data_IF_520964690357
#
_entry.id   IF_520964690357
#
_cell.length_a   1.000
_cell.length_b   1.000
_cell.length_c   1.000
_cell.angle_alpha   90.00
_cell.angle_beta   90.00
_cell.angle_gamma   90.00
#
_symmetry.space_group_name_H-M   'P 1'
#
loop_
_entity.id
_entity.type
_entity.pdbx_description
1 polymer ?
#
# COMPACT_ATOMS: atom_id res chain seq x y z
N UNK A 1 42.38 20.52 -6.07
CA UNK A 1 43.30 19.97 -5.22
C UNK A 1 43.34 18.19 -5.01
N UNK A 2 43.99 17.66 -5.74
CA UNK A 2 43.68 16.08 -5.40
C UNK A 2 44.12 15.94 -4.12
N UNK A 3 43.35 15.14 -2.94
CA UNK A 3 43.78 14.73 -1.87
C UNK A 3 45.20 14.09 -1.66
N UNK A 4 45.70 14.11 -0.91
CA UNK A 4 46.86 12.77 -0.56
C UNK A 4 46.18 11.64 0.44
N UNK A 5 46.50 10.78 0.31
CA UNK A 5 46.46 9.84 1.41
C UNK A 5 46.19 10.19 2.98
N UNK A 6 46.74 11.41 3.65
CA UNK A 6 46.73 11.43 4.39
C UNK A 6 45.66 12.42 4.72
N UNK A 7 45.34 13.62 3.43
CA UNK A 7 44.29 14.60 3.72
C UNK A 7 42.89 13.34 3.27
N UNK A 8 42.91 12.53 2.59
CA UNK A 8 41.68 11.58 2.36
C UNK A 8 41.18 11.21 4.12
N UNK A 9 41.96 10.53 4.52
CA UNK A 9 41.78 10.80 6.63
C UNK A 9 40.97 11.64 6.76
N UNK A 10 41.63 12.69 6.71
CA UNK A 10 41.28 14.03 7.75
C UNK A 10 40.00 14.82 6.81
N UNK A 11 40.06 15.27 5.48
CA UNK A 11 39.05 15.87 4.55
C UNK A 11 38.72 14.95 3.29
N UNK A 12 38.82 14.39 3.28
CA UNK A 12 39.03 13.39 1.77
C UNK A 12 38.24 12.13 1.24
N UNK A 13 37.76 11.28 2.49
CA UNK A 13 36.76 9.92 2.55
C UNK A 13 35.61 10.21 2.00
N UNK A 14 34.97 8.75 1.36
CA UNK A 14 33.45 9.10 1.62
C UNK A 14 32.82 9.47 3.12
N UNK A 15 32.10 10.26 3.18
CA UNK A 15 31.34 10.85 4.39
C UNK A 15 31.04 9.05 5.25
N UNK A 16 31.32 9.93 6.66
CA UNK A 16 30.74 8.88 7.41
C UNK A 16 29.13 8.44 7.45
N UNK A 17 28.57 7.15 7.34
CA UNK A 17 26.73 6.67 6.74
C UNK A 17 26.18 7.94 8.03
N UNK A 18 25.33 8.69 7.24
CA UNK A 18 24.74 9.47 7.78
C UNK A 18 24.67 10.90 7.27
N UNK A 19 26.29 11.56 6.76
CA UNK A 19 26.30 12.58 5.71
C UNK A 19 25.09 12.16 4.52
N UNK A 20 24.24 12.86 4.27
CA UNK A 20 23.10 12.79 3.16
C UNK A 20 23.80 13.88 2.20
N UNK A 21 24.50 12.61 0.92
CA UNK A 21 25.20 12.91 -0.44
C UNK A 21 24.36 12.36 -1.69
N UNK A 22 23.01 11.78 -1.49
CA UNK A 22 21.76 11.56 -2.30
C UNK A 22 21.32 12.71 -2.72
N UNK A 23 21.46 12.91 -4.01
CA UNK A 23 20.56 13.13 -4.69
C UNK A 23 18.57 13.11 -4.15
N UNK A 24 18.17 14.75 -3.84
CA UNK A 24 17.42 14.75 -3.32
C UNK A 24 16.29 14.97 -3.92
N UNK A 25 15.15 14.13 -3.97
CA UNK A 25 13.61 14.57 -4.48
C UNK A 25 12.98 15.27 -4.13
N UNK A 26 12.31 15.97 -5.07
CA UNK A 26 11.45 17.12 -4.09
C UNK A 26 10.19 16.91 -4.59
N UNK A 27 8.53 16.38 -4.03
CA UNK A 27 7.58 16.29 -4.40
C UNK A 27 6.69 17.59 -4.30
N UNK A 28 6.51 18.16 -5.25
CA UNK A 28 5.25 19.28 -5.72
C UNK A 28 3.80 19.26 -5.29
N UNK A 29 3.41 19.67 -4.62
CA UNK A 29 1.71 19.21 -4.37
C UNK A 29 1.29 21.06 -4.78
N UNK A 30 0.66 20.57 -5.90
CA UNK A 30 0.09 22.07 -6.71
C UNK A 30 -0.80 22.37 -6.28
N UNK A 31 -1.89 21.72 -5.42
CA UNK A 31 -3.31 22.88 -5.51
C UNK A 31 -4.54 22.20 -4.27
N UNK A 32 -3.88 20.80 -4.06
CA UNK A 32 -4.84 20.10 -3.16
C UNK A 32 -6.38 19.89 -2.86
N UNK A 33 -6.79 19.91 -1.64
CA UNK A 33 -8.42 19.93 -1.77
C UNK A 33 -9.18 21.15 -0.93
N UNK A 34 -7.78 22.18 -0.46
CA UNK A 34 -8.42 23.22 0.94
C UNK A 34 -8.35 24.24 0.63
N UNK A 35 -6.84 25.07 -0.10
CA UNK A 35 -7.02 26.14 -0.67
C UNK A 35 -7.69 26.35 -1.50
N UNK A 36 -8.37 28.07 -1.88
CA UNK A 36 -9.40 28.39 -2.80
C UNK A 36 -8.51 29.73 -3.50
N UNK A 37 -8.76 29.58 -4.66
CA UNK A 37 -7.98 31.06 -4.91
C UNK A 37 -7.98 32.49 -4.35
N UNK A 38 -8.99 32.45 -3.81
CA UNK A 38 -9.46 34.03 -2.42
C UNK A 38 -8.24 33.55 -1.73
N UNK A 39 -7.48 32.61 -1.51
CA UNK A 39 -7.16 32.66 -0.07
C UNK A 39 -5.39 32.31 -0.16
N UNK A 40 -5.48 31.73 -1.77
CA UNK A 40 -4.13 31.80 -2.94
C UNK A 40 -4.15 31.83 -3.79
N UNK A 41 -3.55 33.28 -4.43
CA UNK A 41 -3.85 33.81 -5.42
C UNK A 41 -3.48 33.19 -7.00
N UNK A 42 -2.06 32.69 -6.76
CA UNK A 42 -1.54 31.85 -7.55
C UNK A 42 -1.96 30.53 -7.92
N UNK A 43 -2.72 29.84 -7.13
CA UNK A 43 -3.71 28.60 -7.25
C UNK A 43 -3.97 28.18 -8.47
N UNK A 44 -3.49 26.96 -9.30
CA UNK A 44 -4.01 26.37 -10.14
C UNK A 44 -5.53 25.59 -9.88
N UNK A 45 -6.12 25.87 -10.87
CA UNK A 45 -7.50 25.49 -10.76
C UNK A 45 -7.92 24.49 -11.99
N UNK A 46 -7.84 25.28 -13.36
CA UNK A 46 -7.97 24.74 -14.34
C UNK A 46 -6.78 23.65 -14.80
N UNK A 47 -7.33 22.63 -15.79
CA UNK A 47 -6.24 22.07 -16.33
C UNK A 47 -4.96 22.32 -16.17
N UNK A 48 -5.30 23.46 -17.82
CA UNK A 48 -4.10 23.97 -18.54
C UNK A 48 -3.21 25.01 -17.21
N UNK A 49 -4.05 25.82 -16.41
CA UNK A 49 -2.94 26.14 -14.98
C UNK A 49 -2.29 25.36 -14.07
N UNK A 50 -2.83 24.17 -14.21
CA UNK A 50 -1.94 22.70 -13.61
C UNK A 50 -1.24 22.36 -14.28
N UNK A 51 -1.29 21.85 -15.79
CA UNK A 51 -0.58 21.60 -16.72
C UNK A 51 0.65 22.66 -16.68
N UNK A 52 0.34 23.59 -16.44
CA UNK A 52 1.84 25.36 -16.91
C UNK A 52 2.34 25.08 -15.72
N UNK A 53 1.89 25.02 -14.80
CA UNK A 53 2.41 25.29 -12.68
C UNK A 53 3.08 23.85 -12.89
N UNK A 54 2.68 22.58 -13.04
CA UNK A 54 3.73 21.27 -13.02
C UNK A 54 4.55 21.38 -13.83
N UNK A 55 4.79 22.12 -15.20
CA UNK A 55 5.58 22.05 -16.33
C UNK A 55 6.59 23.29 -15.32
N UNK A 56 6.73 24.21 -14.82
CA UNK A 56 7.39 25.51 -14.09
C UNK A 56 7.86 24.58 -13.10
N UNK A 57 7.11 23.81 -12.25
CA UNK A 57 7.70 23.33 -11.00
C UNK A 57 8.86 21.82 -11.23
N UNK A 58 8.76 21.33 -12.35
CA UNK A 58 9.69 20.69 -12.95
C UNK A 58 10.87 20.90 -13.58
N UNK A 59 10.71 21.92 -14.28
CA UNK A 59 12.00 22.77 -14.92
C UNK A 59 12.67 23.66 -14.02
N UNK A 60 11.73 23.72 -12.53
CA UNK A 60 12.70 23.94 -11.09
C UNK A 60 13.29 23.38 -10.33
N UNK A 61 13.18 21.76 -10.62
CA UNK A 61 13.38 20.43 -10.38
C UNK A 61 13.03 19.68 -9.48
N UNK A 62 11.50 20.11 -9.77
CA UNK A 62 10.69 19.02 -9.38
C UNK A 62 10.26 17.97 -9.59
N UNK A 63 10.68 16.16 -9.13
CA UNK A 63 10.41 14.90 -9.74
C UNK A 63 9.37 14.70 -9.76
N UNK A 64 8.92 14.55 -8.26
CA UNK A 64 7.24 14.04 -8.21
C UNK A 64 5.98 14.90 -7.89
N UNK A 65 5.03 15.14 -8.37
CA UNK A 65 4.03 15.50 -8.57
C UNK A 65 2.62 15.10 -8.12
N UNK A 66 2.39 15.94 -6.76
CA UNK A 66 0.82 15.18 -6.35
C UNK A 66 -0.18 16.04 -7.05
N UNK A 67 -0.91 15.50 -7.51
CA UNK A 67 -1.89 16.31 -8.10
C UNK A 67 -3.21 15.73 -7.73
N UNK A 68 -4.34 17.00 -7.14
CA UNK A 68 -5.87 17.50 -7.68
C UNK A 68 -6.08 17.70 -8.26
N UNK A 69 -6.89 17.30 -8.94
CA UNK A 69 -8.50 17.43 -9.77
C UNK A 69 -8.98 18.09 -9.35
N UNK A 70 -9.67 19.80 -9.75
CA UNK A 70 -10.75 20.86 -9.78
C UNK A 70 -11.98 20.67 -10.51
N UNK A 71 -12.80 21.08 -10.16
CA UNK A 71 -14.02 21.15 -10.99
C UNK A 71 -13.72 23.06 -11.93
N UNK A 72 -14.24 23.21 -12.85
CA UNK A 72 -14.06 24.41 -13.31
C UNK A 72 -14.44 25.84 -12.25
N UNK A 73 -15.41 25.31 -11.62
CA UNK A 73 -15.78 26.58 -10.32
C UNK A 73 -14.88 26.50 -9.06
N UNK A 74 -13.65 25.55 -9.27
CA UNK A 74 -12.74 25.61 -7.62
C UNK A 74 -12.87 24.22 -6.64
N UNK A 75 -13.93 23.55 -7.07
CA UNK A 75 -14.14 22.57 -6.19
C UNK A 75 -13.39 21.24 -6.41
N UNK A 76 -13.20 20.54 -5.56
CA UNK A 76 -12.75 18.87 -5.73
C UNK A 76 -13.13 18.37 -6.74
N UNK A 77 -12.37 17.39 -7.76
CA UNK A 77 -12.88 16.37 -8.64
C UNK A 77 -12.09 15.24 -8.56
N UNK A 78 -12.82 14.24 -8.61
CA UNK A 78 -12.56 12.60 -8.59
C UNK A 78 -12.39 12.46 -10.03
N UNK A 79 -12.83 12.60 -10.80
CA UNK A 79 -13.08 11.97 -12.05
C UNK A 79 -11.84 11.82 -12.68
N UNK A 80 -11.50 10.51 -13.20
CA UNK A 80 -10.62 10.35 -14.29
C UNK A 80 -10.47 10.87 -15.50
N UNK A 81 -11.72 11.66 -15.81
CA UNK A 81 -11.65 12.28 -17.51
C UNK A 81 -10.33 13.39 -17.22
N UNK A 82 -10.60 14.26 -16.08
CA UNK A 82 -9.88 15.60 -15.08
C UNK A 82 -8.41 15.16 -15.50
N UNK A 83 -7.93 14.06 -14.40
CA UNK A 83 -7.04 13.55 -14.30
C UNK A 83 -6.10 13.02 -15.61
N UNK A 84 -6.71 12.47 -16.20
CA UNK A 84 -6.30 12.08 -17.44
C UNK A 84 -5.79 13.05 -18.64
N UNK A 85 -6.49 14.41 -18.60
CA UNK A 85 -6.08 15.57 -19.26
C UNK A 85 -4.78 16.42 -18.55
N UNK A 86 -5.09 16.00 -17.80
CA UNK A 86 -3.63 16.50 -16.63
C UNK A 86 -2.40 15.52 -16.98
N UNK A 87 -2.79 14.79 -16.66
CA UNK A 87 -1.51 13.69 -16.96
C UNK A 87 -0.48 13.65 -17.59
N UNK A 88 -1.79 13.62 -19.23
CA UNK A 88 -1.10 14.05 -20.63
C UNK A 88 -0.53 14.93 -21.21
N UNK A 89 -1.10 16.04 -20.69
CA UNK A 89 -0.81 17.29 -20.65
C UNK A 89 0.95 17.55 -20.13
N UNK A 90 1.14 16.93 -18.58
CA UNK A 90 2.60 17.06 -18.09
C UNK A 90 3.23 16.29 -18.78
N UNK A 91 2.77 14.77 -19.28
CA UNK A 91 3.64 13.80 -20.17
C UNK A 91 3.93 14.33 -21.34
N UNK A 92 3.31 15.36 -22.08
CA UNK A 92 4.02 15.80 -23.13
C UNK A 92 4.73 16.58 -23.16
N UNK A 93 5.10 17.45 -22.17
CA UNK A 93 6.44 18.12 -21.89
C UNK A 93 7.70 17.41 -20.98
N UNK A 94 7.00 16.46 -20.09
CA UNK A 94 8.22 15.64 -19.41
C UNK A 94 7.60 13.88 -18.98
N UNK A 95 7.70 13.52 -20.33
CA UNK A 95 7.16 11.74 -20.11
C UNK A 95 8.10 10.91 -19.17
N UNK A 96 8.99 11.46 -18.26
CA UNK A 96 9.54 10.77 -17.05
C UNK A 96 8.86 11.11 -15.64
N UNK A 97 8.21 12.26 -15.74
CA UNK A 97 7.47 12.81 -14.63
C UNK A 97 7.04 12.22 -13.60
N UNK A 98 7.41 12.12 -12.70
CA UNK A 98 6.02 10.87 -11.57
C UNK A 98 5.06 11.66 -11.25
N UNK A 99 3.63 10.79 -11.46
CA UNK A 99 2.46 11.28 -11.32
C UNK A 99 2.14 10.55 -10.16
N UNK A 100 1.70 11.90 -9.49
CA UNK A 100 0.76 10.84 -8.32
C UNK A 100 -0.69 11.63 -8.15
N UNK A 101 -1.57 10.87 -8.26
CA UNK A 101 -2.72 10.62 -8.32
C UNK A 101 -3.75 10.78 -6.22
N UNK A 102 -4.21 12.05 -6.50
CA UNK A 102 -4.85 11.55 -5.00
C UNK A 102 -5.72 10.73 -5.00
N UNK A 103 -5.98 10.27 -3.68
CA UNK A 103 -6.83 9.52 -3.94
C UNK A 103 -7.77 9.59 -2.19
N UNK A 104 -7.72 10.76 -1.65
CA UNK A 104 -8.05 11.11 -0.34
C UNK A 104 -9.40 10.82 0.05
N UNK A 105 -9.67 10.69 0.59
CA UNK A 105 -11.03 10.48 1.04
C UNK A 105 -11.82 11.87 1.78
N UNK A 106 -11.37 12.65 1.86
CA UNK A 106 -11.41 14.00 2.55
C UNK A 106 -12.76 15.02 2.16
N UNK A 107 -13.63 14.49 0.86
CA UNK A 107 -15.02 15.42 0.67
C UNK A 107 -15.65 13.91 -0.26
N UNK A 108 -14.94 13.21 -0.27
CA UNK A 108 -15.68 12.00 -0.79
C UNK A 108 -14.88 10.44 -0.19
N UNK A 109 -16.28 10.10 0.73
CA UNK A 109 -15.92 8.85 1.03
C UNK A 109 -16.11 7.78 0.78
N UNK A 110 -16.91 7.98 -0.78
CA UNK A 110 -17.25 6.50 -1.46
C UNK A 110 -15.48 6.08 -1.84
N UNK A 111 -15.63 4.96 -1.92
CA UNK A 111 -14.21 4.22 -2.99
C UNK A 111 -14.23 4.05 -3.58
N UNK A 112 -15.41 3.80 -4.67
CA UNK A 112 -15.50 3.82 -5.83
C UNK A 112 -14.80 5.26 -6.78
N UNK A 113 -15.40 6.35 -6.42
CA UNK A 113 -14.84 7.89 -6.56
C UNK A 113 -13.49 8.02 -6.42
N UNK A 114 -12.74 7.39 -5.35
CA UNK A 114 -11.55 7.70 -4.57
C UNK A 114 -10.63 6.84 -5.27
N UNK A 115 -11.41 5.37 -5.91
CA UNK A 115 -10.44 4.57 -6.80
C UNK A 115 -10.53 5.29 -8.23
N UNK A 116 -11.69 5.79 -8.61
CA UNK A 116 -12.17 5.60 -10.03
C UNK A 116 -10.68 6.04 -10.97
N UNK A 117 -9.69 7.29 -10.55
CA UNK A 117 -8.22 7.47 -11.15
C UNK A 117 -7.43 6.65 -11.39
N UNK A 118 -7.49 5.46 -10.59
CA UNK A 118 -6.22 4.15 -10.86
C UNK A 118 -7.27 3.80 -11.66
N UNK A 119 -8.10 3.50 -12.68
CA UNK A 119 -8.56 2.93 -13.89
C UNK A 119 -7.72 3.33 -15.27
N UNK A 120 -7.21 4.94 -15.10
CA UNK A 120 -6.41 5.17 -16.66
C UNK A 120 -5.43 4.12 -16.61
N UNK A 121 -5.26 4.39 -18.00
CA UNK A 121 -4.22 3.79 -18.82
C UNK A 121 -3.35 4.13 -19.81
N UNK A 122 -2.06 3.86 -19.75
CA UNK A 122 -1.23 4.75 -21.09
C UNK A 122 -0.63 6.08 -20.61
N UNK A 123 -0.23 6.98 -21.27
CA UNK A 123 0.13 8.08 -20.80
C UNK A 123 -1.22 9.26 -19.51
N UNK A 124 -2.39 8.26 -19.35
CA UNK A 124 -3.18 9.29 -18.62
C UNK A 124 -2.79 7.78 -17.21
N UNK A 125 -1.83 6.97 -17.20
CA UNK A 125 -2.03 6.45 -16.09
C UNK A 125 -1.08 7.15 -15.12
N UNK A 126 -1.61 7.18 -13.75
CA UNK A 126 -0.40 7.38 -12.67
C UNK A 126 0.46 6.32 -12.41
N UNK A 127 1.25 6.82 -12.12
CA UNK A 127 2.73 6.02 -11.35
C UNK A 127 2.44 5.50 -9.96
N UNK A 128 2.28 6.73 -9.21
CA UNK A 128 1.71 6.70 -8.06
C UNK A 128 0.02 6.85 -7.59
N UNK A 129 -0.19 6.87 -6.58
CA UNK A 129 -1.40 7.31 -6.10
C UNK A 129 -1.29 7.47 -4.25
N UNK A 130 -1.73 8.45 -3.63
CA UNK A 130 -1.50 8.70 -2.52
C UNK A 130 -2.55 7.61 -1.26
N UNK A 131 -2.26 7.74 -0.20
CA UNK A 131 -2.64 6.44 0.43
C UNK A 131 -2.76 7.45 2.13
N UNK A 132 -3.61 7.80 2.61
CA UNK A 132 -3.75 8.29 4.04
C UNK A 132 -4.18 6.86 5.00
N UNK A 133 -3.00 6.48 5.27
CA UNK A 133 -2.54 5.34 6.41
C UNK A 133 -3.35 5.67 7.79
N UNK A 134 -4.54 6.59 8.24
CA UNK A 134 -5.80 6.25 8.69
C UNK A 134 -6.66 7.39 9.00
N UNK A 135 -8.24 7.31 9.91
CA UNK A 135 -8.65 8.54 10.11
C UNK A 135 -8.02 9.42 11.17
N UNK A 136 -8.43 10.76 10.89
CA UNK A 136 -8.27 11.77 11.35
C UNK A 136 -8.85 13.18 11.68
N UNK A 137 -8.85 14.45 13.11
CA UNK A 137 -9.72 14.99 12.04
C UNK A 137 -8.99 16.04 11.93
N UNK A 138 -9.59 17.25 10.87
CA UNK A 138 -9.44 18.21 9.98
C UNK A 138 -10.22 18.91 11.35
N UNK A 139 -9.63 20.81 11.06
CA UNK A 139 -10.72 21.59 11.55
C UNK A 139 -11.56 21.58 11.79
N UNK A 140 -12.77 21.15 10.78
CA UNK A 140 -13.61 21.46 9.88
C UNK A 140 -14.24 20.23 9.68
N UNK A 141 -13.74 19.10 9.58
CA UNK A 141 -14.57 17.46 9.58
C UNK A 141 -13.03 16.80 9.85
N UNK A 142 -14.13 15.23 9.97
CA UNK A 142 -12.95 14.24 10.27
C UNK A 142 -12.47 13.67 8.34
N UNK A 143 -11.63 13.20 8.29
CA UNK A 143 -11.07 12.20 7.41
C UNK A 143 -11.40 10.72 7.49
N UNK A 144 -12.05 10.07 6.95
CA UNK A 144 -12.04 8.89 7.73
C UNK A 144 -11.14 7.94 6.26
N UNK A 145 -10.55 7.07 7.10
CA UNK A 145 -9.73 5.82 5.79
C UNK A 145 -9.84 4.54 7.11
N UNK A 146 -11.09 4.16 6.74
CA UNK A 146 -11.00 2.85 7.22
C UNK A 146 -9.91 1.85 7.00
N UNK A 147 -9.72 0.84 7.51
CA UNK A 147 -8.45 -0.41 7.35
C UNK A 147 -9.55 -0.98 6.02
N UNK A 148 -10.55 -0.76 5.97
CA UNK A 148 -11.46 -1.94 4.66
C UNK A 148 -10.64 -1.08 3.60
N UNK A 149 -10.82 0.32 3.10
CA UNK A 149 -10.70 1.44 2.22
C UNK A 149 -9.38 1.11 2.11
N UNK A 150 -8.31 1.47 3.19
CA UNK A 150 -7.08 1.84 2.60
C UNK A 150 -6.34 0.45 1.87
N UNK A 151 -7.22 -0.86 2.81
CA UNK A 151 -6.51 -2.48 1.77
C UNK A 151 -7.51 -2.63 0.60
N UNK A 152 -8.14 -2.06 0.58
CA UNK A 152 -8.60 -2.53 -0.73
C UNK A 152 -8.19 -1.29 -1.80
N UNK A 153 -8.01 -0.22 -1.47
CA UNK A 153 -7.02 1.15 -2.28
C UNK A 153 -5.73 0.01 -2.80
N UNK A 154 -4.90 0.06 -1.55
CA UNK A 154 -3.62 -1.20 -1.88
C UNK A 154 -3.64 -2.03 -2.72
N UNK A 155 -4.77 -2.81 -2.54
CA UNK A 155 -4.92 -4.29 -4.06
C UNK A 155 -5.26 -3.56 -5.37
N UNK A 156 -5.90 -2.17 -5.57
CA UNK A 156 -6.70 -1.80 -6.61
C UNK A 156 -5.27 -0.91 -7.14
N UNK A 157 -4.15 -0.31 -6.60
CA UNK A 157 -2.74 -0.14 -6.91
C UNK A 157 -2.27 -1.05 -7.48
N UNK A 158 -1.80 -1.96 -6.34
CA UNK A 158 -1.58 -3.33 -6.89
C UNK A 158 -1.02 -4.15 -8.09
N UNK A 159 -2.91 -4.56 -8.00
CA UNK A 159 -3.43 -4.37 -9.17
C UNK A 159 -3.00 -3.83 -10.64
N UNK A 160 -3.07 -2.80 -10.93
CA UNK A 160 -2.78 -1.91 -11.54
C UNK A 160 -0.97 -1.29 -11.91
N UNK A 161 -0.11 -2.23 -10.57
CA UNK A 161 1.38 -1.42 -10.32
C UNK A 161 1.22 -0.24 -10.38
N UNK A 162 0.51 0.48 -9.88
CA UNK A 162 0.29 1.93 -9.12
C UNK A 162 1.55 1.80 -7.48
N UNK A 163 2.05 3.04 -7.47
CA UNK A 163 2.87 2.57 -6.39
C UNK A 163 2.09 3.54 -5.12
N UNK A 164 2.08 3.00 -3.96
CA UNK A 164 1.44 3.82 -3.26
C UNK A 164 2.16 4.79 -2.65
N UNK A 165 1.47 6.22 -2.25
CA UNK A 165 2.46 7.71 -1.73
C UNK A 165 1.42 7.35 -0.55
N UNK A 166 3.00 6.79 0.96
CA UNK A 166 2.35 6.66 1.60
C UNK A 166 1.83 8.20 2.68
N UNK A 167 0.38 8.60 3.24
CA UNK A 167 0.81 9.84 3.81
C UNK A 167 0.17 9.53 4.87
N UNK A 168 1.21 9.93 6.04
CA UNK A 168 1.47 9.50 7.32
C UNK A 168 1.26 10.90 8.42
N UNK A 169 0.44 11.15 9.18
CA UNK A 169 0.27 12.10 9.51
C UNK A 169 0.44 11.80 11.40
N UNK A 170 0.87 10.93 11.83
CA UNK A 170 1.39 10.37 13.30
C UNK A 170 2.10 9.16 13.23
N UNK A 171 2.59 8.79 14.41
CA UNK A 171 3.65 7.54 14.17
C UNK A 171 2.74 6.56 14.88
N UNK A 172 1.43 6.25 14.89
CA UNK A 172 0.49 5.03 14.78
C UNK A 172 0.04 4.94 12.92
N UNK A 173 0.31 6.41 12.56
CA UNK A 173 -0.27 5.76 10.96
C UNK A 173 0.79 4.94 10.47
N UNK A 174 2.55 5.14 10.80
CA UNK A 174 3.74 4.09 10.04
C UNK A 174 3.43 3.02 10.89
N UNK A 175 3.03 2.97 11.91
CA UNK A 175 2.80 1.52 12.85
C UNK A 175 1.71 0.63 11.88
N UNK A 176 0.43 1.60 11.37
CA UNK A 176 -0.45 0.68 10.52
C UNK A 176 -0.18 0.46 8.80
N UNK A 177 1.10 1.14 8.76
CA UNK A 177 2.32 1.24 7.35
C UNK A 177 2.69 -0.54 7.45
N UNK A 178 3.28 -0.21 8.60
CA UNK A 178 3.86 -1.43 9.19
C UNK A 178 3.33 -2.88 8.72
N UNK A 179 1.94 -2.95 9.58
CA UNK A 179 1.09 -3.95 9.31
C UNK A 179 1.00 -3.83 7.84
N UNK A 180 0.27 -3.44 6.85
CA UNK A 180 0.37 -3.30 5.92
C UNK A 180 0.94 -4.00 4.94
N UNK A 181 2.78 -3.58 5.54
CA UNK A 181 3.74 -4.02 4.69
C UNK A 181 4.06 -5.94 4.79
N UNK A 182 3.63 -6.69 6.05
CA UNK A 182 4.30 -7.29 6.77
C UNK A 182 2.61 -8.83 6.42
N UNK A 183 1.83 -7.27 6.12
CA UNK A 183 0.15 -8.50 5.60
C UNK A 183 0.42 -8.83 3.72
N UNK A 184 1.60 -7.85 2.88
CA UNK A 184 2.01 -7.93 1.69
C UNK A 184 0.74 -7.07 1.01
N UNK A 185 -0.12 -5.62 1.38
CA UNK A 185 -0.56 -4.77 0.85
C UNK A 185 -0.10 -3.63 0.29
N UNK A 186 1.38 -3.30 0.73
CA UNK A 186 2.59 -2.66 0.51
C UNK A 186 3.91 -3.19 -0.14
N UNK A 187 4.55 -2.78 -0.95
CA UNK A 187 5.86 -2.89 -1.47
C UNK A 187 6.90 -2.93 -0.29
N UNK A 188 7.89 -3.88 -0.64
CA UNK A 188 9.30 -3.86 0.38
C UNK A 188 9.80 -2.25 0.70
N UNK A 189 10.09 -1.99 -0.74
CA UNK A 189 10.60 -0.14 -0.38
C UNK A 189 9.30 0.65 -0.79
N UNK A 190 8.80 1.08 0.17
CA UNK A 190 8.07 2.77 0.03
C UNK A 190 8.17 3.91 0.37
N UNK A 191 7.45 4.58 -0.17
CA UNK A 191 7.86 6.07 -0.46
C UNK A 191 6.85 6.95 1.09
N UNK A 192 7.06 7.73 1.64
CA UNK A 192 6.83 8.25 2.81
C UNK A 192 6.23 9.28 2.79
N UNK A 193 5.29 10.31 2.82
CA UNK A 193 4.96 11.65 3.16
C UNK A 193 5.05 11.82 4.87
N UNK A 194 6.11 12.68 5.68
CA UNK A 194 5.46 12.54 6.96
C UNK A 194 4.96 14.29 7.21
N UNK A 195 3.35 14.04 7.29
CA UNK A 195 2.91 15.40 7.20
C UNK A 195 2.76 16.38 8.34
N UNK A 196 3.39 17.54 9.02
CA UNK A 196 3.39 17.59 10.41
C UNK A 196 2.56 19.17 10.69
N UNK A 197 2.19 18.97 11.62
CA UNK A 197 1.86 20.76 12.63
C UNK A 197 0.20 20.83 11.98
N UNK A 198 -0.39 19.81 10.61
CA UNK A 198 -2.21 19.56 10.80
C UNK A 198 -2.49 20.01 12.33
N UNK A 199 -3.52 20.65 13.15
CA UNK A 199 -4.12 20.46 13.87
C UNK A 199 -4.83 18.87 14.13
N UNK A 200 -4.68 18.17 15.54
CA UNK A 200 -5.79 17.31 15.85
C UNK A 200 -4.36 15.81 15.09
N UNK A 201 -2.89 16.10 14.76
CA UNK A 201 -1.66 15.21 14.24
C UNK A 201 -0.66 15.53 14.85
N UNK A 202 0.69 15.05 14.25
CA UNK A 202 1.78 15.23 15.02
C UNK A 202 1.92 16.64 14.76
N UNK A 203 2.64 16.97 16.09
CA UNK A 203 3.05 18.80 15.40
C UNK A 203 4.37 19.16 14.62
N UNK A 204 3.68 20.11 13.89
CA UNK A 204 5.86 20.48 13.20
C UNK A 204 6.44 20.74 14.24
N UNK A 205 7.36 20.21 15.40
CA UNK A 205 8.59 20.32 15.85
C UNK A 205 9.40 18.92 15.53
N UNK A 206 10.87 19.52 15.28
CA UNK A 206 11.74 18.92 15.10
C UNK A 206 12.38 17.78 15.51
N UNK A 207 12.00 17.32 16.97
CA UNK A 207 12.03 16.60 17.38
C UNK A 207 11.11 15.09 17.42
N UNK A 208 9.75 15.69 16.91
CA UNK A 208 8.84 15.14 16.67
C UNK A 208 8.86 14.38 15.00
N UNK A 209 9.61 15.15 14.31
CA UNK A 209 10.42 14.53 12.96
C UNK A 209 11.49 14.00 13.06
N UNK A 210 11.96 13.87 14.37
CA UNK A 210 13.11 13.15 14.47
C UNK A 210 12.72 11.80 15.26
N UNK A 211 11.69 11.47 15.93
CA UNK A 211 10.55 10.28 16.66
C UNK A 211 10.12 9.77 15.61
N UNK A 212 9.44 10.09 14.33
CA UNK A 212 8.96 9.66 13.36
C UNK A 212 10.12 9.45 12.42
N UNK A 213 10.97 9.50 12.15
CA UNK A 213 12.48 9.57 11.26
C UNK A 213 13.16 8.05 12.05
N UNK A 214 13.32 7.92 13.10
CA UNK A 214 13.40 6.89 13.99
C UNK A 214 12.93 5.05 13.24
N UNK A 215 11.49 5.54 13.46
CA UNK A 215 11.12 4.34 13.40
C UNK A 215 11.13 3.58 11.92
N UNK A 216 11.35 4.63 10.48
CA UNK A 216 11.17 4.81 9.50
C UNK A 216 12.29 3.08 8.77
N UNK A 217 12.08 2.25 8.13
CA UNK A 217 13.22 1.32 7.75
C UNK A 217 14.08 2.00 6.84
N UNK A 218 14.93 1.61 7.40
CA UNK A 218 16.40 2.05 6.14
C UNK A 218 16.46 2.01 4.58
N UNK A 219 15.71 0.75 4.27
CA UNK A 219 15.37 0.89 2.66
C UNK A 219 13.95 1.23 2.21
N UNK A 220 13.32 2.53 3.06
CA UNK A 220 12.41 3.14 2.80
C UNK A 220 12.76 4.59 2.67
N UNK A 221 11.79 5.39 1.90
CA UNK A 221 11.98 6.68 1.30
C UNK A 221 11.33 7.59 2.19
N UNK A 222 11.56 8.58 2.86
CA UNK A 222 11.44 9.68 3.17
C UNK A 222 10.72 10.54 3.15
N UNK A 223 9.96 11.98 2.94
CA UNK A 223 9.71 12.86 2.71
C UNK A 223 9.47 13.81 3.80
N UNK A 224 9.67 14.76 4.41
CA UNK A 224 9.03 15.94 5.58
C UNK A 224 8.38 16.87 4.67
N UNK A 225 6.79 16.81 5.27
CA UNK A 225 5.73 17.42 4.60
C UNK A 225 5.45 18.74 5.95
N UNK A 226 6.25 19.72 6.05
CA UNK A 226 5.33 20.63 7.08
C UNK A 226 3.93 21.48 6.83
N UNK A 227 2.96 21.65 7.51
CA UNK A 227 2.07 22.04 7.10
C UNK A 227 1.88 24.12 7.26
N UNK A 228 1.07 24.79 6.34
CA UNK A 228 1.42 26.15 6.28
C UNK A 228 2.79 26.39 7.40
N UNK A 229 2.95 27.22 8.02
CA UNK A 229 3.74 27.96 8.73
C UNK A 229 4.93 27.12 8.83
N UNK A 230 4.70 25.68 9.03
CA UNK A 230 5.83 24.61 9.70
C UNK A 230 6.53 24.34 8.14
N UNK A 231 5.98 24.29 6.79
CA UNK A 231 6.60 23.98 5.18
C UNK A 231 8.64 23.53 5.74
N UNK A 232 9.13 25.37 5.83
CA UNK A 232 10.04 25.39 5.52
C UNK A 232 10.89 25.02 6.57
N UNK A 233 10.53 25.01 7.98
CA UNK A 233 11.22 24.63 9.06
C UNK A 233 11.56 23.01 8.93
N UNK A 234 10.52 22.44 8.49
CA UNK A 234 10.00 20.71 8.63
C UNK A 234 11.28 20.50 7.02
N UNK A 235 10.93 21.17 6.03
CA UNK A 235 11.52 21.01 5.05
C UNK A 235 13.05 20.97 5.16
N UNK A 236 13.40 22.34 5.71
CA UNK A 236 15.10 22.50 6.01
C UNK A 236 15.76 21.17 6.97
N UNK A 237 14.80 20.46 8.25
CA UNK A 237 14.76 19.55 8.69
C UNK A 237 15.28 18.60 8.53
N UNK A 238 14.42 18.49 7.29
CA UNK A 238 14.62 16.66 6.56
C UNK A 238 15.24 16.97 5.30
N UNK A 239 16.05 18.20 4.52
CA UNK A 239 17.21 17.97 3.90
C UNK A 239 18.62 17.88 4.66
N UNK A 240 18.66 18.05 5.96
CA UNK A 240 20.08 18.02 7.14
C UNK A 240 19.55 16.66 7.52
N UNK A 241 18.57 15.77 7.75
CA UNK A 241 18.75 14.50 8.08
C UNK A 241 18.60 13.10 6.99
N UNK A 242 19.05 13.88 5.61
CA UNK A 242 18.73 13.20 4.69
C UNK A 242 17.72 12.37 4.30
N UNK A 243 16.83 13.11 4.94
CA UNK A 243 15.14 12.77 4.13
C UNK A 243 15.24 13.95 2.35
N UNK A 244 14.08 13.09 1.80
CA UNK A 244 13.50 14.21 0.52
C UNK A 244 12.32 15.47 1.37
N UNK A 245 11.75 15.84 0.18
CA UNK A 245 10.97 17.23 0.42
C UNK A 245 9.55 17.05 -0.34
N UNK A 246 8.75 17.30 0.52
CA UNK A 246 7.37 17.70 0.01
C UNK A 246 6.90 19.39 0.32
N UNK A 247 6.93 19.80 -0.83
CA UNK A 247 6.34 21.38 -1.22
C UNK A 247 5.47 21.56 -2.22
N UNK A 248 4.51 22.40 -1.37
CA UNK A 248 3.74 23.38 -2.19
C UNK A 248 2.44 24.11 -1.90
N UNK A 249 1.52 24.60 -3.09
CA UNK A 249 0.28 25.40 -2.16
C UNK A 249 -0.93 24.85 -1.25
N UNK A 250 -0.94 23.74 -1.95
CA UNK A 250 -1.21 22.53 -1.59
C UNK A 250 -1.54 22.45 0.13
N UNK A 251 0.07 22.49 -0.02
CA UNK A 251 0.35 22.57 2.23
C UNK A 251 0.76 24.13 3.09
N UNK A 252 1.12 24.67 1.92
CA UNK A 252 1.27 26.35 2.17
C UNK A 252 0.87 27.04 1.02
N UNK A 253 0.03 28.40 1.38
CA UNK A 253 0.07 29.26 0.46
C UNK A 253 0.69 30.44 0.37
N UNK A 254 1.89 30.36 1.33
CA UNK A 254 2.49 31.33 2.30
C UNK A 254 3.76 31.43 1.68
N UNK A 255 4.82 32.37 1.28
CA UNK A 255 6.27 32.23 1.19
C UNK A 255 6.96 32.75 2.59
N UNK A 256 6.56 33.73 2.62
CA UNK A 256 6.70 34.68 4.08
C UNK A 256 5.63 35.09 4.71
N UNK A 257 5.66 34.60 6.02
CA UNK A 257 4.95 34.73 7.05
C UNK A 257 5.18 36.19 7.97
N UNK A 258 6.02 36.69 7.88
CA UNK A 258 6.40 38.12 8.22
C UNK A 258 6.27 39.02 7.23
N UNK A 259 6.44 38.76 5.91
CA UNK A 259 6.39 40.08 5.25
C UNK A 259 4.57 39.72 4.37
N UNK A 260 3.92 38.90 4.72
CA UNK A 260 2.51 38.09 4.14
C UNK A 260 2.55 38.15 2.69
N UNK A 261 4.33 37.40 2.21
CA UNK A 261 4.31 37.17 0.83
C UNK A 261 3.52 36.03 0.40
N UNK A 262 3.01 36.24 -0.74
CA UNK A 262 2.16 35.05 -1.54
C UNK A 262 2.97 33.68 -2.16
N UNK A 263 2.54 32.66 -1.69
CA UNK A 263 3.57 31.31 -2.22
C UNK A 263 2.99 31.54 -4.09
N UNK A 264 3.99 30.96 -4.77
CA UNK A 264 4.01 30.60 -6.12
C UNK A 264 4.92 29.27 -5.63
N UNK A 265 4.04 28.14 -6.64
CA UNK A 265 4.36 26.54 -6.30
C UNK A 265 5.77 26.67 -6.52
N UNK A 266 6.51 27.25 -8.19
CA UNK A 266 7.37 27.26 -8.31
C UNK A 266 8.72 27.89 -7.46
N UNK A 267 8.51 29.46 -6.77
CA UNK A 267 8.79 29.93 -5.66
C UNK A 267 9.57 28.80 -4.41
N UNK A 268 8.32 28.30 -4.02
CA UNK A 268 8.42 27.22 -3.15
C UNK A 268 9.53 26.42 -3.54
N UNK A 269 9.40 25.39 -4.97
CA UNK A 269 10.34 24.38 -5.29
C UNK A 269 11.94 25.00 -5.34
N UNK A 270 12.20 26.42 -6.48
CA UNK A 270 13.07 27.54 -6.39
C UNK A 270 13.72 27.38 -4.56
N UNK A 271 13.02 27.68 -4.13
CA UNK A 271 13.74 28.02 -2.62
C UNK A 271 14.28 26.80 -1.94
N UNK A 272 13.52 25.36 -2.00
CA UNK A 272 14.24 23.82 -1.74
C UNK A 272 15.72 23.52 -2.57
N UNK A 273 15.63 23.71 -4.11
CA UNK A 273 17.30 23.71 -4.89
C UNK A 273 18.06 24.11 -4.24
N UNK A 274 17.83 26.06 -4.09
CA UNK A 274 18.99 26.53 -2.90
C UNK A 274 19.30 25.94 -1.89
N UNK A 275 18.34 25.77 -1.07
CA UNK A 275 18.83 24.90 0.38
C UNK A 275 19.31 23.46 0.01
N UNK A 276 18.93 23.12 -1.05
CA UNK A 276 19.33 21.90 -1.11
C UNK A 276 20.99 22.08 -1.70
N UNK A 277 21.36 22.92 -2.72
CA UNK A 277 23.01 23.56 -3.51
C UNK A 277 23.77 23.64 -1.95
N UNK A 278 23.17 25.13 -1.15
CA UNK A 278 24.18 25.11 -0.19
C UNK A 278 24.13 24.04 1.15
N UNK A 279 23.46 23.03 1.22
CA UNK A 279 23.90 21.76 1.89
C UNK A 279 24.88 20.65 1.19
N UNK A 280 25.37 21.28 0.37
CA UNK A 280 26.03 19.93 -1.37
C UNK A 280 25.13 18.58 -1.33
N UNK A 281 23.99 18.95 -1.41
CA UNK A 281 22.99 17.95 -2.30
C UNK A 281 22.27 17.51 -3.41
N UNK A 282 22.70 17.30 -4.32
CA UNK A 282 21.98 17.60 -6.23
C UNK A 282 20.51 17.70 -6.23
N UNK A 283 19.96 17.84 -6.77
CA UNK A 283 18.67 17.18 -6.99
C UNK A 283 18.50 16.28 -7.68
N UNK A 284 17.67 15.38 -7.56
CA UNK A 284 17.17 14.22 -8.40
C UNK A 284 16.33 14.58 -9.61
N UNK A 285 16.47 14.36 -10.81
CA UNK A 285 15.90 14.10 -12.18
C UNK A 285 14.67 12.56 -12.03
N UNK A 286 13.77 13.18 -12.73
CA UNK A 286 12.71 12.40 -12.57
C UNK A 286 13.04 11.14 -12.95
N UNK A 287 13.75 10.75 -13.75
CA UNK A 287 14.74 9.71 -13.80
C UNK A 287 15.28 8.57 -12.71
N UNK A 288 16.05 9.66 -12.05
CA UNK A 288 16.69 8.81 -10.85
C UNK A 288 15.78 9.23 -9.82
N UNK A 289 14.89 9.66 -9.83
CA UNK A 289 13.88 9.43 -8.90
C UNK A 289 13.00 8.48 -8.76
N UNK A 290 12.70 7.77 -10.07
CA UNK A 290 11.93 6.49 -10.74
C UNK A 290 12.78 5.42 -9.65
N UNK A 291 13.85 5.21 -10.41
CA UNK A 291 14.92 4.09 -10.14
C UNK A 291 14.65 4.55 -8.75
N UNK A 292 15.30 5.32 -8.03
CA UNK A 292 15.15 5.18 -6.05
C UNK A 292 13.60 4.73 -5.64
N UNK A 293 12.64 5.08 -6.10
CA UNK A 293 11.37 4.25 -5.89
C UNK A 293 11.47 3.33 -6.17
N UNK A 294 11.72 2.62 -7.13
CA UNK A 294 11.79 1.08 -8.02
C UNK A 294 10.15 1.51 -8.24
N UNK A 295 9.51 2.54 -8.99
CA UNK A 295 8.06 2.42 -9.75
C UNK A 295 7.67 1.42 -11.04
N UNK A 296 8.94 1.01 -11.66
CA UNK A 296 8.54 0.25 -12.64
C UNK A 296 9.27 -1.33 -12.12
N UNK A 297 9.38 -1.51 -10.89
CA UNK A 297 10.37 -2.85 -10.49
C UNK A 297 9.13 -3.96 -9.99
N UNK A 298 8.66 -4.81 -10.96
CA UNK A 298 8.03 -6.02 -10.09
C UNK A 298 8.45 -6.82 -9.49
N UNK A 299 9.54 -6.65 -9.11
CA UNK A 299 10.05 -7.36 -7.77
C UNK A 299 10.27 -6.86 -6.34
N UNK A 300 10.03 -5.65 -6.81
CA UNK A 300 9.60 -4.40 -5.32
C UNK A 300 7.85 -4.92 -4.41
N UNK A 301 7.45 -5.33 -5.62
CA UNK A 301 6.09 -6.10 -5.14
C UNK A 301 6.05 -7.65 -4.86
N UNK A 302 6.64 -8.18 -5.58
CA UNK A 302 7.00 -9.92 -6.43
C UNK A 302 7.28 -10.56 -4.06
N UNK A 303 8.39 -9.53 -3.69
CA UNK A 303 8.35 -10.02 -2.17
C UNK A 303 7.57 -9.80 -1.14
N UNK A 304 6.60 -9.46 -1.69
CA UNK A 304 5.11 -9.31 -0.84
C UNK A 304 4.28 -9.76 -1.39
N UNK A 305 4.15 -10.88 -2.36
CA UNK A 305 3.20 -11.43 -3.49
C UNK A 305 2.67 -12.75 -2.36
N UNK A 306 1.86 -12.83 -2.68
CA UNK A 306 1.08 -14.30 -2.46
C UNK A 306 1.35 -15.43 -3.35
N UNK A 307 1.68 -16.10 -3.35
CA UNK A 307 2.03 -17.03 -4.46
C UNK A 307 1.66 -18.43 -4.09
N UNK A 308 0.54 -18.62 -4.74
CA UNK A 308 -0.27 -20.01 -4.66
C UNK A 308 0.55 -21.10 -5.71
N UNK A 309 0.67 -21.99 -5.09
CA UNK A 309 1.57 -23.52 -6.17
C UNK A 309 0.97 -24.49 -4.96
N UNK A 310 1.23 -25.67 -5.66
CA UNK A 310 1.20 -27.18 -5.29
C UNK A 310 2.32 -27.21 -4.30
N UNK A 311 2.07 -28.11 -3.19
CA UNK A 311 2.91 -27.67 -1.79
C UNK A 311 4.01 -28.52 -2.54
N UNK A 312 5.38 -28.27 -1.65
CA UNK A 312 6.85 -29.03 -1.91
C UNK A 312 6.86 -30.09 -0.65
N UNK A 313 7.74 -31.00 -1.16
CA UNK A 313 8.29 -31.57 0.23
C UNK A 313 8.92 -30.80 1.50
N UNK A 314 9.45 -30.06 1.10
CA UNK A 314 10.25 -28.96 2.06
C UNK A 314 8.89 -28.35 2.60
N UNK A 315 7.52 -27.84 1.79
CA UNK A 315 6.66 -27.23 2.58
C UNK A 315 5.93 -28.05 4.18
N UNK A 316 6.18 -29.49 3.59
CA UNK A 316 5.00 -29.81 4.77
C UNK A 316 5.27 -30.25 6.07
N UNK A 317 6.27 -29.89 6.40
CA UNK A 317 6.52 -29.74 8.18
C UNK A 317 5.99 -27.98 8.31
N UNK A 318 5.92 -26.74 7.83
CA UNK A 318 5.07 -25.70 7.73
C UNK A 318 4.08 -25.80 7.33
N UNK A 319 3.18 -26.50 6.59
CA UNK A 319 2.28 -27.19 6.31
C UNK A 319 1.33 -27.45 7.50
N UNK A 320 1.57 -28.40 7.80
CA UNK A 320 1.05 -29.64 8.83
C UNK A 320 1.43 -28.34 10.50
N UNK A 321 2.49 -27.39 10.42
CA UNK A 321 2.76 -26.56 12.02
C UNK A 321 1.46 -25.91 11.98
N UNK A 322 0.87 -25.55 10.49
CA UNK A 322 0.13 -24.27 10.25
C UNK A 322 -1.13 -24.78 10.21
N UNK A 323 -1.59 -26.21 10.27
CA UNK A 323 -3.11 -26.77 10.31
C UNK A 323 -3.74 -26.90 11.81
N UNK A 324 -2.15 -27.73 12.46
CA UNK A 324 -2.39 -27.57 13.47
C UNK A 324 -2.50 -26.61 14.42
N UNK A 325 -2.73 -25.37 13.86
CA UNK A 325 -3.12 -24.28 14.47
C UNK A 325 -4.40 -24.02 14.40
N UNK A 326 -5.22 -24.95 13.47
CA UNK A 326 -6.37 -24.71 13.55
C UNK A 326 -7.62 -26.10 13.49
N UNK A 327 -6.49 -27.01 14.39
CA UNK A 327 -6.71 -28.66 14.42
C UNK A 327 -7.62 -29.06 13.26
N UNK A 328 -6.84 -28.96 12.31
CA UNK A 328 -6.98 -29.08 10.73
C UNK A 328 -5.94 -30.29 10.10
N UNK A 329 -4.94 -30.16 11.18
CA UNK A 329 -3.51 -31.36 10.82
C UNK A 329 -4.06 -32.73 11.03
N UNK A 330 -3.73 -33.67 9.77
CA UNK A 330 -3.88 -34.82 10.11
C UNK A 330 -3.27 -35.97 11.43
N UNK A 331 -3.73 -36.87 11.74
CA UNK A 331 -3.47 -37.33 13.15
C UNK A 331 -3.53 -38.86 12.65
N UNK A 332 -2.11 -39.08 13.27
CA UNK A 332 -1.79 -40.68 12.86
C UNK A 332 -2.68 -41.30 14.17
N UNK A 333 -3.17 -42.73 13.82
CA UNK A 333 -3.61 -43.32 14.78
C UNK A 333 -3.67 -43.21 16.45
N UNK A 334 -3.63 -43.37 17.51
CA UNK A 334 -3.06 -43.21 18.97
C UNK A 334 -4.66 -44.17 19.96
N UNK A 335 -4.01 -44.21 21.33
CA UNK A 335 -4.71 -44.55 21.97
C UNK A 335 -5.31 -43.30 22.63
N UNK A 336 -5.71 -42.15 21.75
CA UNK A 336 -7.13 -41.09 22.08
C UNK A 336 -7.70 -41.21 21.12
N UNK A 337 -7.16 -41.50 19.46
CA UNK A 337 -7.44 -41.64 18.63
C UNK A 337 -7.58 -43.19 17.66
N UNK A 338 -8.64 -43.45 17.71
CA UNK A 338 -8.54 -45.06 16.94
C UNK A 338 -8.46 -45.17 15.66
N UNK A 339 -9.35 -44.19 15.12
CA UNK A 339 -9.82 -44.14 13.73
C UNK A 339 -9.62 -42.13 12.89
N UNK A 340 -8.50 -41.99 13.04
CA UNK A 340 -8.71 -40.16 12.50
C UNK A 340 -9.21 -40.80 11.25
N UNK A 341 -9.66 -39.15 10.89
CA UNK A 341 -10.20 -38.88 9.87
C UNK A 341 -9.71 -38.56 8.45
N UNK A 342 -8.37 -38.37 8.98
CA UNK A 342 -6.79 -38.06 8.31
C UNK A 342 -5.73 -38.81 8.44
N UNK A 343 -4.93 -39.58 7.96
CA UNK A 343 -4.01 -39.69 8.30
C UNK A 343 -2.64 -39.00 7.85
N UNK A 344 -2.66 -38.74 6.69
CA UNK A 344 -1.61 -37.89 5.95
C UNK A 344 -2.39 -36.84 5.16
N UNK A 345 -1.63 -35.86 4.36
CA UNK A 345 -1.35 -35.05 3.85
C UNK A 345 -1.63 -35.17 2.38
N UNK A 346 -2.66 -34.89 1.31
CA UNK A 346 -2.53 -35.63 -0.27
C UNK A 346 -1.83 -34.28 -1.00
N UNK A 347 -0.50 -34.51 -1.04
CA UNK A 347 0.53 -33.25 -2.29
C UNK A 347 0.00 -33.18 -3.25
N UNK A 348 -0.42 -34.13 -4.11
CA UNK A 348 -0.68 -33.59 -5.47
C UNK A 348 -2.16 -32.93 -5.27
N UNK A 349 -3.10 -33.02 -4.55
CA UNK A 349 -4.41 -32.49 -4.05
C UNK A 349 -4.16 -31.21 -3.16
N UNK A 350 -2.81 -30.92 -2.44
CA UNK A 350 -2.55 -29.66 -1.67
C UNK A 350 -1.86 -28.42 -2.37
N UNK A 351 -2.35 -27.15 -2.07
CA UNK A 351 -2.31 -26.05 -2.51
C UNK A 351 -1.44 -25.19 -1.18
N UNK A 352 -0.26 -24.30 -1.54
CA UNK A 352 0.50 -23.69 -0.30
C UNK A 352 0.20 -22.18 -1.20
N UNK A 353 -0.16 -21.52 -0.19
CA UNK A 353 -0.04 -19.97 -0.06
C UNK A 353 1.41 -19.46 0.46
N UNK A 354 2.33 -18.79 -0.29
CA UNK A 354 3.59 -18.37 0.04
C UNK A 354 3.85 -16.83 -0.08
N UNK A 355 4.21 -16.27 0.78
CA UNK A 355 4.81 -14.96 0.73
C UNK A 355 6.15 -15.03 1.17
N UNK A 356 7.07 -14.62 0.14
CA UNK A 356 8.57 -15.12 0.25
C UNK A 356 8.46 -16.91 -0.14
N UNK A 357 9.60 -16.90 1.13
CA UNK A 357 10.03 -18.57 1.23
C UNK A 357 8.97 -19.19 2.37
N UNK A 358 8.13 -18.28 3.00
CA UNK A 358 6.57 -18.84 4.28
C UNK A 358 6.02 -19.03 3.50
N UNK A 359 5.31 -20.31 4.29
CA UNK A 359 4.02 -21.09 4.16
C UNK A 359 3.12 -20.18 5.10
N UNK A 360 1.74 -19.24 4.41
CA UNK A 360 1.22 -18.29 5.46
C UNK A 360 -0.57 -19.18 5.04
N UNK A 361 -0.48 -19.83 4.07
CA UNK A 361 -1.97 -20.79 4.03
C UNK A 361 -1.68 -22.25 3.12
N UNK A 362 -2.42 -23.12 3.44
CA UNK A 362 -3.08 -24.67 3.02
C UNK A 362 -4.28 -24.74 2.82
N UNK A 363 -4.58 -25.09 1.33
CA UNK A 363 -5.50 -25.59 1.02
C UNK A 363 -5.36 -26.93 0.42
N UNK A 364 -6.42 -28.15 0.87
CA UNK A 364 -6.19 -29.20 0.26
C UNK A 364 -7.55 -29.53 -0.05
N UNK A 365 -7.62 -30.87 -0.92
CA UNK A 365 -9.20 -31.36 -1.54
C UNK A 365 -8.64 -32.97 -1.62
N UNK A 366 -9.58 -34.10 -1.68
CA UNK A 366 -10.10 -34.80 -1.73
C UNK A 366 -10.84 -35.48 -2.56
N UNK A 367 -10.56 -36.72 -4.12
CA UNK A 367 -11.67 -37.28 -4.72
C UNK A 367 -12.13 -37.78 -3.80
N UNK A 368 -14.04 -37.87 -3.91
CA UNK A 368 -15.13 -38.98 -3.81
C UNK A 368 -15.11 -40.12 -4.80
N UNK A 369 -15.08 -39.29 -5.72
CA UNK A 369 -15.55 -40.49 -7.22
C UNK A 369 -14.97 -39.50 -8.56
N UNK A 370 -15.05 -40.24 -9.71
CA UNK A 370 -14.59 -39.14 -11.06
C UNK A 370 -15.51 -37.76 -11.13
N UNK A 371 -16.79 -37.96 -10.55
CA UNK A 371 -17.44 -36.32 -10.73
C UNK A 371 -17.77 -35.86 -9.27
N UNK A 372 -17.11 -36.12 -8.01
CA UNK A 372 -17.38 -35.65 -7.00
C UNK A 372 -15.92 -35.26 -5.92
N UNK A 373 -16.10 -34.48 -5.52
CA UNK A 373 -14.89 -33.99 -4.56
C UNK A 373 -15.32 -33.53 -3.18
N UNK A 374 -14.76 -33.58 -2.21
CA UNK A 374 -14.28 -32.92 -0.95
C UNK A 374 -13.28 -32.01 -0.77
N UNK A 375 -13.68 -30.54 -0.01
CA UNK A 375 -12.79 -29.72 0.41
C UNK A 375 -12.03 -29.95 1.56
N UNK A 376 -10.99 -30.42 1.83
CA UNK A 376 -10.02 -30.95 3.06
C UNK A 376 -9.98 -30.06 4.49
N UNK A 377 -8.83 -29.50 3.81
CA UNK A 377 -8.27 -28.40 4.99
C UNK A 377 -8.36 -27.00 4.11
N UNK A 378 -8.61 -25.74 4.87
CA UNK A 378 -7.78 -24.70 4.56
C UNK A 378 -8.09 -23.59 5.82
N UNK A 379 -6.44 -23.52 5.70
CA UNK A 379 -5.55 -22.85 7.13
C UNK A 379 -5.59 -21.92 6.44
N UNK A 380 -5.15 -20.25 6.80
CA UNK A 380 -4.02 -19.25 6.96
C UNK A 380 -3.78 -19.30 8.33
N UNK A 381 -2.56 -18.79 7.67
CA UNK A 381 -1.85 -18.21 9.56
C UNK A 381 -2.64 -17.29 10.08
N UNK A 382 -2.91 -17.09 11.81
CA UNK A 382 -4.08 -16.33 12.09
C UNK A 382 -3.94 -14.75 11.78
N UNK A 383 -2.48 -14.23 12.04
CA UNK A 383 -2.29 -12.95 10.96
C UNK A 383 -2.87 -12.85 9.58
N UNK A 384 -2.53 -13.63 8.76
CA UNK A 384 -3.19 -13.22 7.68
C UNK A 384 -4.55 -13.33 7.29
N UNK A 385 -4.81 -13.85 8.44
CA UNK A 385 -6.58 -13.67 8.01
C UNK A 385 -7.08 -12.28 7.77
N UNK A 386 -8.05 -12.42 6.73
CA UNK A 386 -8.87 -11.07 6.31
C UNK A 386 -7.84 -10.87 4.75
N UNK A 387 -6.80 -11.26 4.86
CA UNK A 387 -5.88 -10.58 3.17
C UNK A 387 -6.29 -11.35 1.94
N UNK A 388 -7.56 -12.22 1.98
CA UNK A 388 -7.79 -12.82 1.15
C UNK A 388 -7.19 -14.07 0.87
N UNK A 389 -6.25 -14.63 1.35
CA UNK A 389 -5.64 -15.69 0.70
C UNK A 389 -6.63 -17.29 1.38
N UNK A 390 -7.51 -16.94 1.51
CA UNK A 390 -8.55 -18.31 1.69
C UNK A 390 -9.04 -18.29 0.49
N UNK A 391 -9.29 -17.14 -0.32
CA UNK A 391 -10.09 -16.90 -1.26
C UNK A 391 -9.39 -17.53 -2.54
N UNK A 392 -8.19 -16.77 -2.64
CA UNK A 392 -6.86 -17.75 -3.64
C UNK A 392 -6.64 -18.35 -3.51
N UNK A 393 -6.63 -19.62 -2.29
CA UNK A 393 -6.50 -21.02 -2.19
C UNK A 393 -7.94 -21.50 -1.99
N UNK A 394 -9.07 -21.22 -2.41
CA UNK A 394 -10.35 -21.91 -2.60
C UNK A 394 -10.51 -21.70 -3.94
N UNK A 395 -10.17 -20.57 -4.72
CA UNK A 395 -10.33 -20.77 -6.28
C UNK A 395 -9.26 -21.59 -6.56
N UNK A 396 -7.92 -21.75 -6.50
CA UNK A 396 -6.93 -22.60 -6.73
C UNK A 396 -7.25 -23.93 -6.61
N UNK A 397 -7.83 -24.40 -5.52
CA UNK A 397 -8.63 -25.58 -5.34
C UNK A 397 -9.99 -25.63 -6.30
N UNK A 398 -11.16 -24.96 -6.89
CA UNK A 398 -11.62 -25.41 -7.21
C UNK A 398 -11.23 -25.17 -8.76
N UNK A 399 -10.66 -24.40 -8.81
CA UNK A 399 -9.75 -24.88 -10.74
C UNK A 399 -9.40 -25.80 -11.06
N UNK A 400 -8.61 -26.54 -9.89
CA UNK A 400 -7.85 -27.88 -10.11
C UNK A 400 -9.12 -28.62 -10.46
N UNK A 401 -9.93 -29.19 -9.03
CA UNK A 401 -11.39 -29.96 -9.09
C UNK A 401 -11.93 -30.11 -10.67
N UNK A 402 -11.92 -28.59 -11.08
CA UNK A 402 -12.83 -28.73 -12.32
C UNK A 402 -11.73 -29.17 -13.37
N UNK A 403 -11.05 -28.53 -13.69
CA UNK A 403 -9.86 -29.32 -14.78
C UNK A 403 -9.66 -30.63 -14.69
N UNK A 404 -10.14 -31.37 -13.62
CA UNK A 404 -10.31 -32.89 -13.67
C UNK A 404 -11.45 -33.74 -13.51
N UNK A 405 -12.30 -33.08 -13.85
CA UNK A 405 -13.91 -33.11 -14.20
C UNK A 405 -14.80 -33.03 -13.16
N UNK A 406 -14.58 -32.79 -11.64
CA UNK A 406 -15.52 -32.51 -10.76
C UNK A 406 -16.39 -31.97 -11.15
N UNK A 407 -17.79 -31.93 -11.02
CA UNK A 407 -18.71 -31.33 -10.98
C UNK A 407 -19.27 -30.90 -9.65
N UNK A 408 -19.15 -32.02 -8.80
CA UNK A 408 -19.85 -31.39 -7.38
C UNK A 408 -18.48 -31.56 -6.28
N UNK A 409 -18.79 -30.31 -5.45
CA UNK A 409 -17.67 -30.09 -3.89
C UNK A 409 -18.74 -30.14 -3.05
N UNK A 410 -18.37 -31.23 -2.00
CA UNK A 410 -18.88 -30.91 -0.47
C UNK A 410 -17.57 -30.22 0.11
N UNK A 411 -18.14 -29.75 1.20
CA UNK A 411 -17.06 -28.93 2.42
C UNK A 411 -18.18 -29.35 3.66
N UNK A 412 -18.08 -29.65 4.58
CA UNK A 412 -18.16 -29.32 5.96
C UNK A 412 -17.43 -28.12 6.65
N UNK A 413 -18.57 -27.75 8.06
CA UNK A 413 -17.39 -26.61 8.55
C UNK A 413 -18.69 -26.46 9.83
N UNK A 414 -18.27 -26.24 10.88
CA UNK A 414 -19.10 -26.15 12.03
C UNK A 414 -19.36 -24.54 12.75
N UNK A 415 -18.65 -23.50 11.48
CA UNK A 415 -18.17 -22.24 12.17
C UNK A 415 -19.31 -20.87 11.46
N UNK A 416 -19.82 -20.62 11.57
CA UNK A 416 -21.02 -19.72 11.69
C UNK A 416 -20.44 -18.48 10.50
N UNK A 417 -19.44 -18.14 10.70
CA UNK A 417 -18.66 -17.11 9.78
C UNK A 417 -18.21 -17.50 8.51
N UNK A 418 -17.60 -18.62 8.69
CA UNK A 418 -17.33 -19.30 6.90
C UNK A 418 -18.34 -19.76 6.85
N UNK A 419 -19.27 -20.73 6.94
CA UNK A 419 -20.56 -21.16 6.11
C UNK A 419 -21.13 -19.48 5.92
N UNK A 420 -21.36 -18.53 6.13
CA UNK A 420 -21.26 -17.45 5.33
C UNK A 420 -19.98 -16.80 4.40
N UNK A 421 -19.11 -17.56 4.56
CA UNK A 421 -18.33 -17.12 3.26
C UNK A 421 -18.36 -17.77 2.09
N UNK A 422 -18.31 -19.05 2.49
CA UNK A 422 -18.96 -20.13 1.69
C UNK A 422 -19.71 -20.05 0.33
N UNK A 423 -21.32 -19.48 1.03
CA UNK A 423 -22.36 -19.66 0.51
C UNK A 423 -22.18 -17.75 0.12
N UNK A 424 -22.22 -16.98 0.94
CA UNK A 424 -22.03 -15.63 -0.54
C UNK A 424 -20.73 -15.78 -1.37
N UNK A 425 -19.22 -16.00 -1.28
CA UNK A 425 -18.21 -15.93 -1.98
C UNK A 425 -18.30 -16.63 -3.07
N UNK A 426 -18.84 -17.83 -2.54
CA UNK A 426 -18.61 -18.92 -3.61
C UNK A 426 -19.76 -19.83 -4.31
N UNK A 427 -21.05 -19.92 -3.47
CA UNK A 427 -22.30 -20.13 -4.09
C UNK A 427 -22.53 -21.31 -3.36
N UNK A 428 -22.09 -21.42 -2.27
CA UNK A 428 -22.32 -22.97 -1.72
C UNK A 428 -23.90 -22.89 -0.99
N UNK A 429 -24.76 -23.75 -1.02
CA UNK A 429 -25.73 -24.50 -0.58
C UNK A 429 -25.58 -25.02 0.59
N UNK A 430 -26.54 -24.81 1.82
CA UNK A 430 -26.47 -25.54 2.63
C UNK A 430 -27.74 -26.63 2.54
N UNK A 431 -27.26 -28.14 2.34
CA UNK A 431 -27.91 -29.37 2.16
C UNK A 431 -27.69 -30.44 3.17
N UNK A 432 -26.68 -30.04 4.60
CA UNK A 432 -27.82 -30.66 5.88
C UNK A 432 -26.66 -30.48 6.98
N UNK A 433 -26.49 -31.36 7.59
CA UNK A 433 -25.94 -31.78 8.87
C UNK A 433 -24.92 -33.15 9.07
N UNK A 434 -23.93 -33.11 9.97
CA UNK A 434 -23.54 -34.45 10.10
C UNK A 434 -23.09 -34.64 11.58
N UNK A 435 -22.97 -35.58 12.73
CA UNK A 435 -22.90 -35.40 13.76
C UNK A 435 -21.32 -35.56 13.82
N UNK A 436 -20.81 -34.88 14.74
CA UNK A 436 -19.47 -34.81 15.39
C UNK A 436 -18.49 -35.77 15.83
N UNK A 437 -17.62 -36.66 15.01
CA UNK A 437 -17.31 -38.22 15.85
C UNK A 437 -16.41 -37.66 17.16
N UNK A 438 -15.38 -36.66 17.16
CA UNK A 438 -14.34 -35.62 17.87
C UNK A 438 -14.79 -34.61 18.58
N UNK A 439 -14.23 -34.09 19.04
CA UNK A 439 -14.08 -32.63 19.56
C UNK A 439 -12.98 -31.99 19.08
N UNK A 440 -13.31 -31.96 17.90
CA UNK A 440 -12.12 -31.17 17.16
C UNK A 440 -12.02 -29.83 16.65
N UNK A 441 -13.22 -28.95 16.83
CA UNK A 441 -13.76 -27.76 16.83
C UNK A 441 -14.63 -27.01 18.24
N UNK A 442 -15.37 -26.36 17.68
CA UNK A 442 -16.04 -25.18 18.91
C UNK A 442 -16.92 -26.65 19.81
N UNK A 443 -16.28 -26.68 20.44
CA UNK A 443 -17.14 -27.44 21.73
C UNK A 443 -18.43 -27.29 22.27
N UNK A 444 -18.85 -25.82 21.75
CA UNK A 444 -20.68 -25.75 21.96
C UNK A 444 -21.36 -26.49 20.54
N UNK A 445 -20.91 -27.05 19.80
CA UNK A 445 -21.59 -27.86 18.78
C UNK A 445 -20.91 -29.01 18.77
N UNK A 446 -22.17 -30.27 18.25
CA UNK A 446 -21.82 -31.17 18.02
C UNK A 446 -21.77 -32.10 16.61
N UNK A 447 -22.25 -30.82 15.70
CA UNK A 447 -22.36 -31.34 14.18
C UNK A 447 -21.67 -30.60 13.65
N UNK A 448 -21.06 -30.98 12.07
CA UNK A 448 -20.81 -30.35 11.39
C UNK A 448 -22.12 -29.92 10.12
N UNK A 449 -22.09 -28.32 9.54
CA UNK A 449 -22.78 -28.20 8.58
C UNK A 449 -22.65 -28.63 7.22
N UNK A 450 -22.99 -29.24 6.02
CA UNK A 450 -22.94 -29.70 4.71
C UNK A 450 -23.35 -28.83 3.84
N UNK A 451 -22.02 -28.56 3.58
CA UNK A 451 -22.19 -27.13 2.47
C UNK A 451 -21.50 -28.06 0.87
N UNK A 452 -22.74 -27.89 -0.04
CA UNK A 452 -22.45 -28.07 -1.67
C UNK A 452 -22.37 -26.98 -2.71
N UNK A 453 -21.43 -27.28 -3.48
CA UNK A 453 -21.50 -26.81 -4.94
C UNK A 453 -21.56 -27.65 -6.12
N UNK A 454 -22.24 -26.85 -6.51
CA UNK A 454 -21.99 -27.62 -8.77
C UNK A 454 -21.04 -26.37 -9.22
N UNK A 455 -19.70 -27.12 -9.62
CA UNK A 455 -18.95 -26.71 -10.23
C UNK A 455 -19.17 -26.80 -11.64
N UNK A 456 -20.00 -25.39 -12.47
CA UNK A 456 -19.94 -24.94 -13.84
C UNK A 456 -18.41 -25.10 -14.51
#
# INVERSE_FOLDING_TARGET
MKPTASHGALYGGAPPPGIPTEPVIINACLSGNVPTKETSPHLPVSVDEIVNDAIAVLDSGASILHIHARAPDGTPAWQPEIYGRIFEGIRCHQPEAILVASTSGRQHADLGKRSAVLTLDGKAKPDMASLTLGSMNFPAQSSVNSPETMQSLCLRMRERGITPELEAFDLGMLNYAFYLQRKGFLPQTCYVNLLMGSLGTVPGRMLDLANLVREIPRDWIWAGAGIGRYQLAVNNAALLMGGHVRVGLEDNPCYDYVECEAATNKGLVERIVCLAHNLGRPIATCGEARHKLRLDDAENWAATQVIIRKISVEDVGLAMDLLSKWNMAPVQASAAITRPERDHLEMDNTFVACIQDKVVGVASWLPIDPLRAETASLAVAPEFIGCGIGYKLQEARLAEMRSQGIRHVRTETDRPDVIRWYVSKFGYRITGTNPKKHAFSLAERDYWTVLELELK
#
